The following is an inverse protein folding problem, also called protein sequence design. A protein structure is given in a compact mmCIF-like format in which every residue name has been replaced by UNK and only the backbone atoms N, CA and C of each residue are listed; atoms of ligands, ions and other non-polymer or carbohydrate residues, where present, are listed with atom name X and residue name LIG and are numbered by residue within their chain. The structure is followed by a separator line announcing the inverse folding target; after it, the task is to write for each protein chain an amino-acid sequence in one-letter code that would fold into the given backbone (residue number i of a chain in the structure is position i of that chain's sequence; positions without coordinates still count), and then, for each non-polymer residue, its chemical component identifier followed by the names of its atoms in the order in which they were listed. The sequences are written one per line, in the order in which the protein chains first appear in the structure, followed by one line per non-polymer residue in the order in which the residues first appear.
data_IF_535225075237
#
_entry.id   IF_535225075237
#
_cell.length_a   1.000
_cell.length_b   1.000
_cell.length_c   1.000
_cell.angle_alpha   90.00
_cell.angle_beta   90.00
_cell.angle_gamma   90.00
#
_symmetry.space_group_name_H-M   'P 1'
#
loop_
_entity.id
_entity.type
_entity.pdbx_description
1 polymer ?
#
# COMPACT_ATOMS: atom_id res chain seq x y z
N UNK A 1 -10.47 -18.69 15.13
CA UNK A 1 -9.08 -19.40 15.67
C UNK A 1 -8.28 -18.25 15.28
N UNK A 2 -7.90 -17.45 16.27
CA UNK A 2 -6.64 -16.79 16.85
C UNK A 2 -5.28 -16.89 15.93
N UNK A 3 -5.25 -16.77 15.15
CA UNK A 3 -3.22 -16.76 14.58
C UNK A 3 -2.73 -16.05 14.84
N UNK A 4 -1.11 -16.76 15.37
CA UNK A 4 -0.13 -15.99 15.64
C UNK A 4 0.62 -15.14 15.18
N UNK A 5 0.81 -13.63 15.14
CA UNK A 5 1.29 -12.78 14.62
C UNK A 5 2.39 -13.11 13.62
N UNK A 6 3.52 -14.18 14.54
CA UNK A 6 4.49 -14.57 14.43
C UNK A 6 4.37 -15.09 12.85
N UNK A 7 3.52 -16.16 12.47
CA UNK A 7 2.92 -16.91 11.64
C UNK A 7 2.53 -15.83 10.30
N UNK A 8 1.55 -15.00 10.60
CA UNK A 8 1.04 -13.97 9.70
C UNK A 8 2.11 -13.13 9.06
N UNK A 9 2.87 -13.08 9.96
CA UNK A 9 4.20 -12.37 9.31
C UNK A 9 4.96 -12.69 8.88
N UNK A 10 5.65 -14.11 8.66
CA UNK A 10 6.26 -15.04 7.90
C UNK A 10 5.19 -15.13 6.73
N UNK A 11 4.11 -15.75 6.85
CA UNK A 11 3.11 -15.71 5.68
C UNK A 11 3.23 -14.13 4.70
N UNK A 12 3.36 -13.04 4.89
CA UNK A 12 3.43 -11.66 4.19
C UNK A 12 4.80 -11.87 3.70
N UNK A 13 5.65 -12.10 4.13
CA UNK A 13 7.28 -12.52 4.14
C UNK A 13 7.47 -13.37 2.78
N UNK A 14 6.80 -14.45 2.52
CA UNK A 14 6.84 -15.44 1.88
C UNK A 14 5.91 -14.92 0.65
N UNK A 15 4.83 -14.14 0.90
CA UNK A 15 4.09 -13.62 -0.67
C UNK A 15 4.89 -12.58 -0.89
N UNK A 16 5.61 -11.68 -0.15
CA UNK A 16 6.80 -10.37 -1.01
C UNK A 16 7.48 -11.56 -1.75
N UNK A 17 8.57 -12.05 -1.37
CA UNK A 17 8.88 -12.92 -1.76
C UNK A 17 8.79 -13.50 -3.21
N UNK A 18 7.41 -14.22 -3.25
CA UNK A 18 6.88 -15.24 -4.54
C UNK A 18 6.62 -14.05 -5.51
N UNK A 19 6.26 -12.87 -4.97
CA UNK A 19 5.46 -11.72 -5.69
C UNK A 19 7.22 -11.11 -6.64
N UNK A 20 8.31 -10.79 -5.21
CA UNK A 20 9.65 -10.42 -6.14
C UNK A 20 9.94 -11.66 -7.69
N UNK A 21 10.08 -12.65 -7.24
CA UNK A 21 10.28 -13.86 -7.74
C UNK A 21 9.40 -13.83 -9.11
N UNK A 22 8.21 -13.25 -9.19
CA UNK A 22 6.96 -13.48 -10.22
C UNK A 22 7.83 -12.13 -11.22
N UNK A 23 8.13 -11.36 -10.68
CA UNK A 23 8.48 -9.90 -11.26
C UNK A 23 9.83 -10.00 -11.90
N UNK A 24 10.78 -11.40 -11.16
CA UNK A 24 12.33 -11.40 -12.05
C UNK A 24 12.00 -12.41 -12.84
N UNK A 25 10.95 -13.50 -12.81
CA UNK A 25 10.37 -14.39 -14.03
C UNK A 25 9.49 -14.34 -14.79
N UNK A 26 9.27 -12.63 -15.22
CA UNK A 26 8.11 -11.82 -16.45
C UNK A 26 8.78 -12.26 -17.41
N UNK A 27 7.85 -13.00 -17.95
CA UNK A 27 7.72 -13.00 -19.68
C UNK A 27 6.87 -12.25 -20.59
N UNK A 28 7.21 -11.28 -20.26
CA UNK A 28 6.12 -10.07 -21.27
C UNK A 28 5.64 -9.03 -20.30
N UNK A 29 4.73 -8.14 -21.04
CA UNK A 29 4.23 -6.47 -20.37
C UNK A 29 3.29 -7.10 -19.42
N UNK A 30 2.23 -8.41 -19.32
CA UNK A 30 1.42 -8.93 -18.71
C UNK A 30 1.44 -10.11 -17.88
N UNK A 31 2.35 -10.42 -16.95
CA UNK A 31 2.51 -11.76 -16.73
C UNK A 31 1.69 -11.76 -15.50
N UNK A 32 0.46 -12.64 -15.28
CA UNK A 32 -1.00 -12.89 -14.40
C UNK A 32 -0.70 -13.40 -13.04
N UNK A 33 0.65 -14.21 -13.16
CA UNK A 33 1.46 -14.45 -11.73
C UNK A 33 1.96 -13.27 -11.21
N UNK A 34 1.89 -12.11 -11.80
CA UNK A 34 2.37 -10.72 -11.07
C UNK A 34 0.89 -9.96 -10.40
N UNK A 35 0.20 -10.46 -10.96
CA UNK A 35 -1.19 -9.96 -10.78
C UNK A 35 -1.79 -10.60 -9.45
N UNK A 36 -1.32 -12.11 -9.38
CA UNK A 36 -1.63 -13.06 -8.47
C UNK A 36 -0.84 -12.56 -7.21
N UNK A 37 0.08 -12.13 -7.46
CA UNK A 37 1.06 -12.12 -6.55
C UNK A 37 0.25 -10.70 -5.74
N UNK A 38 0.02 -9.71 -6.27
CA UNK A 38 -0.97 -8.61 -5.49
C UNK A 38 -1.69 -8.82 -4.57
N UNK A 39 -2.46 -10.18 -4.87
CA UNK A 39 -3.56 -10.07 -3.96
C UNK A 39 -2.90 -10.75 -3.11
N UNK A 40 -2.00 -11.94 -3.49
CA UNK A 40 -1.97 -12.43 -2.07
C UNK A 40 -0.96 -11.88 -1.42
N UNK A 41 -0.41 -10.74 -1.98
CA UNK A 41 0.14 -9.60 -0.34
C UNK A 41 -0.90 -8.71 0.22
N UNK A 42 -2.06 -8.45 -0.42
CA UNK A 42 -3.22 -7.95 0.47
C UNK A 42 -3.88 -8.77 1.31
N UNK A 43 -3.65 -10.00 1.29
CA UNK A 43 -4.70 -11.09 1.59
C UNK A 43 -3.39 -11.28 2.93
N UNK A 44 -2.23 -11.54 2.84
CA UNK A 44 -1.58 -12.09 3.72
C UNK A 44 -1.26 -10.42 4.75
N UNK A 45 -1.24 -9.11 3.84
CA UNK A 45 -1.10 -8.05 4.77
C UNK A 45 -2.32 -8.32 5.75
N UNK A 46 -3.76 -8.08 5.38
CA UNK A 46 -4.90 -8.09 6.36
C UNK A 46 -4.83 -8.89 7.45
N UNK A 47 -4.42 -10.43 7.16
CA UNK A 47 -4.38 -11.00 7.92
C UNK A 47 -3.05 -11.45 8.87
N UNK A 48 -1.89 -10.05 8.52
CA UNK A 48 -0.97 -10.01 9.67
C UNK A 48 -1.73 -8.39 10.38
N UNK A 49 -2.02 -8.03 9.79
CA UNK A 49 -2.88 -6.63 10.58
C UNK A 49 -4.01 -7.11 12.21
N UNK A 50 -4.65 -8.13 11.75
CA UNK A 50 -5.82 -8.74 12.12
C UNK A 50 -5.27 -9.71 13.13
N UNK A 51 -4.34 -10.35 12.96
CA UNK A 51 -3.17 -10.77 14.21
C UNK A 51 -3.14 -10.29 14.93
N UNK A 52 -2.18 -8.80 14.67
CA UNK A 52 -1.39 -8.15 15.39
C UNK A 52 -2.45 -7.14 16.05
N UNK A 53 -3.10 -6.92 15.96
CA UNK A 53 -4.88 -6.37 16.56
C UNK A 53 -5.00 -6.71 17.78
N UNK A 54 -5.37 -8.55 17.31
CA UNK A 54 -6.08 -9.09 18.41
C UNK A 54 -4.89 -9.62 19.48
N UNK A 55 -3.60 -9.64 19.28
CA UNK A 55 -2.72 -10.16 19.98
C UNK A 55 -1.98 -8.83 20.99
N UNK A 56 -2.46 -7.48 20.50
CA UNK A 56 -1.28 -6.32 20.67
C UNK A 56 -2.07 -5.24 20.75
N UNK A 57 -3.44 -5.37 19.93
CA UNK A 57 -3.88 -3.74 20.24
C UNK A 57 -3.43 -2.51 19.58
N UNK A 58 -2.50 -3.19 18.50
CA UNK A 58 -1.42 -2.37 17.28
C UNK A 58 -1.91 -2.81 15.76
N UNK A 59 -1.64 -1.69 15.03
CA UNK A 59 -2.02 -1.53 13.73
C UNK A 59 -0.03 -1.13 12.96
N UNK A 60 -0.01 -1.86 11.76
CA UNK A 60 1.16 -0.47 10.86
C UNK A 60 0.74 0.42 10.54
N UNK A 61 1.20 1.58 10.26
CA UNK A 61 0.90 2.60 9.34
C UNK A 61 0.72 2.23 7.78
N UNK A 62 0.61 1.32 7.57
CA UNK A 62 0.06 0.48 6.21
C UNK A 62 -0.92 0.78 5.58
N UNK A 63 -1.36 -0.13 4.45
CA UNK A 63 -3.01 0.27 3.73
C UNK A 63 -2.55 -0.55 2.23
N UNK A 64 -3.48 -1.33 2.51
CA UNK A 64 -3.68 -2.08 1.36
C UNK A 64 -3.96 -0.72 -0.33
N UNK A 65 -3.69 -0.94 -1.02
CA UNK A 65 -4.07 0.47 -1.90
C UNK A 65 -5.32 -0.71 -2.55
N UNK A 66 -6.60 -0.49 -2.56
CA UNK A 66 -7.43 -1.83 -3.49
C UNK A 66 -8.86 -0.56 -4.07
N UNK A 67 -9.49 -1.10 -5.21
CA UNK A 67 -10.62 -0.60 -6.02
C UNK A 67 -11.81 0.25 -5.34
N UNK A 68 -12.04 0.24 -3.79
CA UNK A 68 -12.81 0.79 -3.19
C UNK A 68 -12.62 2.07 -2.74
N UNK A 69 -11.24 2.65 -2.90
CA UNK A 69 -10.73 4.18 -2.28
C UNK A 69 -10.23 5.30 -3.69
N UNK A 70 -11.32 5.33 -4.46
CA UNK A 70 -10.34 6.49 -5.51
C UNK A 70 -10.81 7.75 -4.61
N UNK A 71 -11.12 7.93 -3.21
CA UNK A 71 -12.03 8.93 -2.52
C UNK A 71 -10.97 9.75 -1.53
N UNK A 72 -9.75 8.78 -1.36
CA UNK A 72 -8.47 9.66 -0.71
C UNK A 72 -7.23 9.88 -1.12
N UNK A 73 -7.10 10.65 -2.27
CA UNK A 73 -5.96 10.74 -3.15
C UNK A 73 -6.29 12.62 -3.26
N UNK A 74 -7.80 12.87 -3.97
CA UNK A 74 -8.16 14.32 -3.95
C UNK A 74 -7.59 15.16 -3.45
N UNK A 75 -7.96 14.77 -1.50
CA UNK A 75 -7.24 15.72 -0.54
C UNK A 75 -6.42 16.44 -0.62
N UNK A 76 -5.22 15.87 -1.13
CA UNK A 76 -3.68 16.50 -1.24
C UNK A 76 -3.38 17.19 -2.16
N UNK A 77 -3.69 17.68 -2.87
CA UNK A 77 -3.89 18.14 -4.74
C UNK A 77 -4.64 19.29 -4.64
N UNK A 78 -5.05 20.34 -3.57
CA UNK A 78 -5.75 21.65 -3.46
C UNK A 78 -5.22 22.73 -3.14
N UNK A 79 -4.36 22.62 -2.63
CA UNK A 79 -3.33 24.00 -2.16
C UNK A 79 -2.08 24.41 -2.68
N UNK A 80 -2.18 24.57 -3.91
CA UNK A 80 -0.55 25.10 -4.65
C UNK A 80 -1.53 26.44 -5.71
N UNK A 81 -2.52 26.81 -5.64
CA UNK A 81 -3.19 27.91 -6.48
C UNK A 81 -3.63 29.16 -5.51
N UNK A 82 -2.91 29.75 -4.80
CA UNK A 82 -3.46 31.14 -3.97
C UNK A 82 -1.84 32.24 -3.84
N UNK A 83 -0.79 31.93 -4.61
CA UNK A 83 0.12 32.94 -4.66
C UNK A 83 0.12 33.65 -5.58
N UNK A 84 -0.80 35.02 -4.96
CA UNK A 84 -1.32 36.03 -5.76
C UNK A 84 -0.06 36.72 -6.20
N UNK A 85 0.65 36.68 -7.69
CA UNK A 85 1.76 36.93 -8.36
C UNK A 85 1.41 38.57 -8.87
N UNK A 86 0.46 39.43 -7.89
CA UNK A 86 0.19 40.33 -8.68
C UNK A 86 0.63 41.75 -7.23
N UNK A 87 1.32 41.62 -6.31
CA UNK A 87 1.77 43.13 -5.90
C UNK A 87 3.35 43.25 -5.36
N UNK A 88 4.22 42.59 -6.42
CA UNK A 88 5.20 42.89 -6.25
C UNK A 88 5.40 44.62 -7.06
N UNK A 89 5.02 45.62 -6.47
CA UNK A 89 5.68 46.87 -6.64
C UNK A 89 7.24 47.08 -6.07
N UNK A 90 7.96 46.78 -7.73
CA UNK A 90 9.32 47.28 -7.43
C UNK A 90 8.90 49.09 -7.45
N UNK A 91 9.02 49.64 -6.43
CA UNK A 91 9.55 51.22 -6.74
C UNK A 91 11.35 51.28 -6.61
N UNK A 92 11.74 52.01 -6.86
CA UNK A 92 13.17 52.62 -7.18
C UNK A 92 13.90 52.99 -6.12
#
# INVERSE_FOLDING_TARGET
MSTDPRTELTRLLDALEAHLSAVIERNGEHDPAIDEAYVEIANAFEAYEDALFEAYEEVTPLSVYGDDEEDDLEEILDDEDDIDDDDIEYED
#
